data_IF_372909290782
#
_entry.id   IF_372909290782
#
_cell.length_a   1.000
_cell.length_b   1.000
_cell.length_c   1.000
_cell.angle_alpha   90.00
_cell.angle_beta   90.00
_cell.angle_gamma   90.00
#
_symmetry.space_group_name_H-M   'P 1'
#
loop_
_entity.id
_entity.type
_entity.pdbx_description
1 polymer ?
#
# COMPACT_ATOMS: atom_id res chain seq x y z
N UNK A 1 -26.95 1.53 14.12
CA UNK A 1 -26.08 2.46 13.38
C UNK A 1 -25.83 3.45 14.15
N UNK A 2 -24.90 3.56 14.51
CA UNK A 2 -24.40 4.78 15.95
C UNK A 2 -22.98 4.64 16.06
N UNK A 3 -22.04 5.01 15.71
CA UNK A 3 -20.76 5.58 15.59
C UNK A 3 -20.37 6.23 14.87
N UNK A 4 -20.66 8.16 14.76
CA UNK A 4 -20.69 8.85 13.67
C UNK A 4 -19.41 9.30 13.69
N UNK A 5 -18.35 8.91 14.54
CA UNK A 5 -17.20 9.53 14.31
C UNK A 5 -16.32 8.40 13.90
N UNK A 6 -15.32 8.37 12.39
CA UNK A 6 -14.17 7.68 11.60
C UNK A 6 -13.04 7.58 13.03
N UNK A 7 -12.55 6.21 13.48
CA UNK A 7 -11.68 6.69 14.21
C UNK A 7 -10.35 6.82 13.35
N UNK A 8 -10.20 8.10 13.79
CA UNK A 8 -8.89 8.94 12.77
C UNK A 8 -7.42 8.10 13.10
N UNK A 9 -7.19 7.65 13.93
CA UNK A 9 -5.88 6.49 14.00
C UNK A 9 -5.87 5.37 13.36
N UNK A 10 -7.20 4.80 12.86
CA UNK A 10 -7.47 3.51 11.80
C UNK A 10 -6.97 4.72 10.40
N UNK A 11 -7.77 5.38 10.26
CA UNK A 11 -8.04 5.74 9.05
C UNK A 11 -6.44 6.37 8.41
N UNK A 12 -5.94 6.67 9.43
CA UNK A 12 -4.45 7.60 9.18
C UNK A 12 -3.40 5.99 8.88
N UNK A 13 -3.45 5.21 9.68
CA UNK A 13 -3.10 3.67 8.96
C UNK A 13 -3.33 3.33 7.67
N UNK A 14 -4.78 3.29 7.24
CA UNK A 14 -5.18 3.14 6.24
C UNK A 14 -4.83 4.29 5.27
N UNK A 15 -4.59 5.20 5.01
CA UNK A 15 -3.89 6.54 4.53
C UNK A 15 -2.81 5.53 3.67
N UNK A 16 -2.21 5.42 5.09
CA UNK A 16 -0.32 5.38 4.23
C UNK A 16 -0.92 3.49 3.61
N UNK A 17 -0.69 2.87 4.26
CA UNK A 17 -0.98 1.01 3.68
C UNK A 17 -1.68 1.25 1.91
N UNK A 18 -2.03 1.72 2.26
CA UNK A 18 -3.62 2.36 0.49
C UNK A 18 -3.00 3.15 -0.16
N UNK A 19 -1.68 4.03 0.29
CA UNK A 19 -1.16 4.88 -0.41
C UNK A 19 0.46 4.14 -1.43
N UNK A 20 0.71 3.36 0.17
CA UNK A 20 2.24 2.36 -0.66
C UNK A 20 1.52 1.28 -1.49
N UNK A 21 0.19 1.03 -1.59
CA UNK A 21 -0.66 -0.56 -2.45
C UNK A 21 -1.00 0.28 -3.45
N UNK A 22 -1.44 1.58 -3.43
CA UNK A 22 -1.08 2.87 -5.11
C UNK A 22 0.02 2.69 -5.40
N UNK A 23 1.06 2.96 -4.95
CA UNK A 23 2.20 3.16 -5.81
C UNK A 23 2.52 2.08 -6.38
N UNK A 24 2.67 1.33 -5.34
CA UNK A 24 3.20 -0.40 -5.89
C UNK A 24 2.47 -1.06 -6.89
N UNK A 25 1.24 -0.20 -7.37
CA UNK A 25 0.12 -0.87 -8.11
C UNK A 25 0.99 -0.51 -9.73
N UNK A 26 0.84 1.25 -9.31
CA UNK A 26 1.37 1.91 -10.41
C UNK A 26 2.63 1.52 -11.46
N UNK A 27 4.03 1.31 -10.30
CA UNK A 27 4.81 0.50 -10.42
C UNK A 27 4.89 -0.78 -11.59
N UNK A 28 4.20 -1.62 -10.75
CA UNK A 28 4.11 -2.86 -11.60
C UNK A 28 3.64 -2.80 -12.76
N UNK A 29 2.46 -2.09 -12.82
CA UNK A 29 1.49 -1.70 -14.04
C UNK A 29 2.75 -1.74 -15.20
N UNK A 30 3.22 -0.86 -15.14
CA UNK A 30 4.37 -0.31 -15.92
C UNK A 30 5.35 -1.30 -16.28
N UNK A 31 5.83 -2.60 -15.61
CA UNK A 31 6.71 -3.83 -15.20
C UNK A 31 6.35 -4.92 -16.49
N UNK A 32 4.66 -4.93 -16.51
CA UNK A 32 4.35 -6.27 -17.52
C UNK A 32 4.30 -5.64 -18.93
N UNK A 33 4.20 -6.42 -19.84
CA UNK A 33 4.32 -7.94 -19.73
C UNK A 33 5.94 -8.34 -20.06
N UNK A 34 6.41 -9.24 -19.12
CA UNK A 34 8.10 -9.60 -18.60
C UNK A 34 8.55 -10.14 -19.94
N UNK A 35 8.19 -10.50 -21.06
CA UNK A 35 8.71 -11.29 -22.41
C UNK A 35 8.95 -10.35 -23.36
N UNK A 36 8.44 -9.15 -23.16
CA UNK A 36 9.16 -7.90 -24.34
C UNK A 36 9.80 -7.07 -23.18
N UNK A 37 10.64 -7.60 -22.51
CA UNK A 37 11.59 -6.65 -22.26
C UNK A 37 13.03 -6.93 -22.58
N UNK A 38 13.34 -5.37 -23.37
CA UNK A 38 14.99 -5.58 -23.61
C UNK A 38 15.80 -4.88 -22.98
N UNK A 39 14.99 -5.05 -21.12
CA UNK A 39 15.74 -4.12 -20.03
C UNK A 39 15.95 -5.44 -19.22
N UNK A 40 16.98 -5.24 -18.33
CA UNK A 40 18.12 -6.13 -17.69
C UNK A 40 17.33 -5.87 -16.25
N UNK A 41 15.70 -5.77 -16.09
CA UNK A 41 15.32 -6.15 -14.74
C UNK A 41 15.22 -7.68 -15.05
N UNK A 42 15.20 -8.09 -13.77
CA UNK A 42 15.49 -9.88 -13.65
C UNK A 42 13.41 -10.17 -13.45
N UNK A 43 13.00 -11.03 -14.02
CA UNK A 43 11.61 -11.21 -13.39
C UNK A 43 11.43 -11.54 -12.21
N UNK A 44 11.98 -12.59 -11.78
CA UNK A 44 11.97 -13.14 -10.35
C UNK A 44 12.24 -11.39 -9.23
N UNK A 45 12.43 -10.69 -9.26
CA UNK A 45 12.32 -9.33 -8.44
C UNK A 45 10.94 -8.74 -8.70
N UNK A 46 10.52 -8.71 -9.97
CA UNK A 46 8.86 -8.28 -10.68
C UNK A 46 7.71 -9.05 -9.61
N UNK A 47 8.20 -10.54 -9.87
CA UNK A 47 7.49 -11.23 -9.05
C UNK A 47 6.94 -11.56 -7.66
N UNK A 48 8.75 -11.13 -6.97
CA UNK A 48 8.35 -11.57 -5.90
C UNK A 48 8.30 -10.09 -5.25
N UNK A 49 7.82 -8.41 -5.87
CA UNK A 49 7.66 -7.63 -5.63
C UNK A 49 5.80 -7.23 -5.83
N UNK A 50 5.41 -8.14 -6.65
CA UNK A 50 4.41 -8.37 -7.02
C UNK A 50 3.31 -9.39 -6.02
N UNK A 51 4.05 -10.40 -5.45
CA UNK A 51 3.48 -11.10 -4.40
C UNK A 51 3.83 -10.38 -2.90
N UNK A 52 4.57 -9.14 -2.72
CA UNK A 52 4.46 -8.52 -1.57
C UNK A 52 3.52 -7.33 -1.71
N UNK A 53 3.23 -7.21 -3.18
CA UNK A 53 1.57 -6.19 -3.25
C UNK A 53 0.76 -6.99 -2.60
N UNK A 54 0.70 -8.12 -3.07
CA UNK A 54 -0.56 -8.81 -2.89
C UNK A 54 -1.23 -8.63 -1.31
N UNK A 55 0.09 -8.84 -0.85
CA UNK A 55 0.03 -9.09 0.24
C UNK A 55 -0.80 -8.01 1.53
N UNK A 56 0.19 -6.99 1.03
CA UNK A 56 -0.24 -5.51 1.18
C UNK A 56 -1.61 -5.01 1.21
N UNK A 57 -1.98 -5.05 -0.21
CA UNK A 57 -3.70 -5.23 -0.65
C UNK A 57 -4.54 -5.79 0.16
N UNK A 58 -4.05 -6.95 0.16
CA UNK A 58 -5.40 -7.56 1.33
C UNK A 58 -5.00 -7.53 2.64
N UNK A 59 -3.83 -7.22 3.23
CA UNK A 59 -3.30 -6.87 4.74
C UNK A 59 -4.16 -5.64 5.44
N UNK A 60 -4.27 -4.32 3.98
CA UNK A 60 -5.20 -3.46 3.77
C UNK A 60 -6.54 -3.37 3.61
N UNK A 61 -6.90 -4.28 2.59
CA UNK A 61 -8.66 -4.48 2.39
C UNK A 61 -8.88 -5.11 3.71
N UNK A 62 -8.79 -6.24 4.43
CA UNK A 62 -9.10 -6.84 5.34
C UNK A 62 -9.15 -5.61 6.56
N UNK A 63 -8.01 -5.03 7.06
CA UNK A 63 -7.92 -4.01 7.67
C UNK A 63 -8.95 -2.86 7.63
N UNK A 64 -9.36 -2.21 6.64
CA UNK A 64 -10.54 -1.30 6.77
C UNK A 64 -11.56 -1.88 6.55
N UNK A 65 -12.25 -3.28 5.72
CA UNK A 65 -13.11 -4.00 6.45
C UNK A 65 -13.85 -3.98 7.95
N UNK A 66 -12.65 -4.00 8.64
CA UNK A 66 -12.68 -4.81 9.86
C UNK A 66 -12.75 -3.45 10.84
N UNK A 67 -11.95 -2.23 10.84
CA UNK A 67 -11.81 -1.13 11.23
C UNK A 67 -12.46 0.30 11.14
N UNK A 68 -12.83 0.40 9.54
CA UNK A 68 -13.13 1.50 9.25
C UNK A 68 -14.91 1.14 8.06
N UNK A 69 -15.46 2.72 8.57
CA UNK A 69 -16.55 2.73 7.57
C UNK A 69 -16.71 2.63 6.48
N UNK A 70 -17.61 1.56 5.65
CA UNK A 70 -17.22 1.73 4.20
C UNK A 70 -17.71 2.79 3.70
N UNK A 71 -18.37 4.16 4.06
CA UNK A 71 -17.75 5.39 3.48
C UNK A 71 -16.41 5.95 3.30
N UNK A 72 -16.09 6.08 4.59
CA UNK A 72 -14.60 6.36 4.54
C UNK A 72 -13.91 5.79 3.70
N UNK A 73 -13.60 4.34 3.71
CA UNK A 73 -12.91 3.29 2.97
C UNK A 73 -13.21 4.06 0.92
N UNK A 74 -14.18 4.03 1.31
CA UNK A 74 -14.81 4.36 -0.40
C UNK A 74 -13.99 5.83 -1.00
N UNK A 75 -14.60 6.67 0.21
CA UNK A 75 -13.75 8.17 -0.63
C UNK A 75 -12.41 8.30 -0.92
N UNK A 76 -11.60 8.07 0.86
CA UNK A 76 -9.95 8.01 0.74
C UNK A 76 -9.47 6.97 -0.08
N UNK A 77 -9.87 6.07 0.17
CA UNK A 77 -9.12 4.87 -1.24
C UNK A 77 -9.35 5.72 -2.59
N UNK A 78 -10.74 6.04 -2.78
CA UNK A 78 -10.96 6.49 -3.60
C UNK A 78 -9.93 7.49 -4.37
N UNK A 79 -10.21 8.40 -3.66
CA UNK A 79 -9.53 9.84 -3.56
C UNK A 79 -7.68 9.67 -3.62
N UNK A 80 -7.11 8.60 -3.16
CA UNK A 80 -6.06 8.20 -2.41
C UNK A 80 -5.33 7.82 -4.17
N UNK A 81 -6.15 6.51 -4.74
CA UNK A 81 -6.34 5.83 -5.99
C UNK A 81 -6.47 6.98 -7.31
N UNK A 82 -7.00 8.30 -7.32
CA UNK A 82 -7.19 8.82 -8.32
C UNK A 82 -6.03 10.37 -8.62
N UNK A 83 -5.73 10.60 -7.15
CA UNK A 83 -4.65 11.75 -6.70
C UNK A 83 -2.74 10.79 -6.88
N UNK A 84 -2.99 9.44 -6.40
CA UNK A 84 -1.71 9.29 -6.32
C UNK A 84 -0.99 9.03 -7.92
N UNK A 85 -1.50 8.92 -8.91
CA UNK A 85 -0.70 8.94 -10.35
C UNK A 85 0.31 10.59 -10.36
N UNK A 86 -0.36 11.78 -10.19
CA UNK A 86 0.53 12.67 -9.82
C UNK A 86 1.95 12.88 -9.35
N UNK A 87 1.91 12.69 -7.87
CA UNK A 87 3.17 12.10 -7.46
C UNK A 87 3.76 11.30 -7.50
N UNK A 88 3.64 10.22 -8.54
CA UNK A 88 4.07 8.68 -9.09
C UNK A 88 4.82 9.54 -10.54
N UNK A 89 3.95 10.30 -10.67
CA UNK A 89 4.53 10.95 -12.16
C UNK A 89 5.99 11.79 -12.11
N UNK A 90 5.91 12.54 -10.88
CA UNK A 90 7.11 13.48 -10.55
C UNK A 90 8.16 12.09 -9.66
N UNK A 91 7.99 11.51 -9.85
CA UNK A 91 9.56 10.43 -8.95
C UNK A 91 10.12 10.35 -10.86
N UNK A 92 11.47 10.82 -10.64
CA UNK A 92 12.20 10.59 -11.94
C UNK A 92 12.73 9.45 -12.85
N UNK A 93 12.11 9.39 -14.04
CA UNK A 93 12.38 8.07 -14.38
C UNK A 93 13.30 6.80 -13.99
N UNK A 94 14.28 7.10 -14.10
CA UNK A 94 15.77 5.95 -13.29
C UNK A 94 15.23 5.46 -12.47
N UNK A 95 14.41 6.37 -11.55
CA UNK A 95 14.17 5.44 -10.21
C UNK A 95 12.86 4.72 -10.27
N UNK A 96 12.07 5.33 -11.35
CA UNK A 96 10.39 4.52 -11.39
C UNK A 96 10.85 3.13 -12.30
N UNK A 97 11.55 3.22 -13.05
CA UNK A 97 11.43 2.56 -14.01
C UNK A 97 13.15 0.99 -14.21
N UNK A 98 13.86 1.60 -13.17
CA UNK A 98 14.67 1.02 -13.05
C UNK A 98 14.76 -0.01 -11.95
N UNK A 99 15.71 -1.32 -12.48
CA UNK A 99 16.01 -2.13 -10.92
C UNK A 99 16.24 -1.87 -9.95
N UNK A 100 16.85 -0.66 -9.70
CA UNK A 100 16.91 -0.11 -8.11
C UNK A 100 15.99 0.54 -7.80
N UNK A 101 15.13 0.98 -8.72
CA UNK A 101 13.60 1.56 -7.98
C UNK A 101 12.61 0.53 -7.62
N UNK A 102 13.05 -0.50 -8.11
CA UNK A 102 12.14 -2.00 -8.00
C UNK A 102 12.13 -2.53 -6.60
N UNK A 103 13.78 -2.35 -6.32
CA UNK A 103 14.35 -2.92 -4.88
C UNK A 103 13.92 -2.00 -3.82
N UNK A 104 14.11 -0.77 -4.05
CA UNK A 104 13.40 0.22 -3.58
C UNK A 104 12.05 -0.22 -2.81
N UNK A 105 11.15 0.32 -3.67
CA UNK A 105 9.90 0.29 -4.09
C UNK A 105 9.44 -1.27 -3.07
N UNK A 106 9.71 -2.96 -3.10
CA UNK A 106 10.27 -3.59 -2.78
C UNK A 106 10.14 -4.07 -1.22
N UNK A 107 11.22 -2.64 -1.23
CA UNK A 107 11.81 -2.78 0.42
C UNK A 107 10.94 -2.07 1.40
N UNK A 108 9.99 -1.01 0.75
CA UNK A 108 9.28 -0.16 1.22
C UNK A 108 7.73 -1.01 1.26
N UNK A 109 7.13 -1.79 0.45
CA UNK A 109 6.35 -2.57 0.53
C UNK A 109 6.76 -3.66 1.90
N UNK A 110 7.88 -3.99 2.03
CA UNK A 110 7.97 -4.97 3.30
C UNK A 110 8.06 -4.68 4.26
N UNK A 111 8.70 -3.01 4.19
CA UNK A 111 8.57 -2.32 5.55
C UNK A 111 7.16 -2.22 5.72
N UNK A 112 6.27 -2.06 5.18
CA UNK A 112 5.22 -1.44 5.17
C UNK A 112 4.28 -2.41 6.29
N UNK A 113 4.27 -3.40 5.99
CA UNK A 113 3.74 -4.70 6.17
C UNK A 113 4.42 -5.09 7.32
N UNK A 114 6.02 -5.15 7.34
CA UNK A 114 6.14 -5.22 8.67
C UNK A 114 5.75 -3.96 10.10
N UNK A 115 5.75 -3.07 9.39
CA UNK A 115 4.89 -2.38 10.62
C UNK A 115 4.15 -2.11 10.79
N UNK A 116 3.27 -2.72 10.00
CA UNK A 116 1.44 -2.92 9.79
C UNK A 116 1.34 -4.19 11.11
N UNK A 117 2.32 -5.50 10.69
CA UNK A 117 2.33 -6.58 11.98
C UNK A 117 2.81 -6.16 13.31
N UNK A 118 3.56 -5.11 13.24
CA UNK A 118 3.86 -4.70 14.44
C UNK A 118 3.22 -3.63 14.84
N UNK A 119 2.21 -3.14 14.50
CA UNK A 119 1.20 -2.41 15.07
C UNK A 119 -0.27 -3.19 15.11
N UNK A 120 -0.75 -4.39 14.42
CA UNK A 120 -1.70 -4.77 15.15
C UNK A 120 -1.51 -6.14 16.10
N UNK A 121 -0.05 -6.34 16.36
CA UNK A 121 0.15 -7.07 17.42
C UNK A 121 0.78 -6.10 18.70
N UNK A 122 1.11 -5.05 18.80
CA UNK A 122 1.13 -4.21 19.60
C UNK A 122 -0.34 -4.13 21.18
N UNK A 123 0.32 -4.84 22.20
CA UNK A 123 -1.21 -4.53 23.39
C UNK A 123 -1.49 -2.90 23.53
N UNK A 124 -0.74 -2.43 22.99
CA UNK A 124 -0.99 -0.93 23.72
C UNK A 124 -2.31 -0.33 22.89
N UNK A 125 -1.81 -0.81 21.53
CA UNK A 125 -2.71 -0.26 20.60
C UNK A 125 -4.47 -1.04 20.40
N UNK A 126 -4.03 -2.59 21.26
CA UNK A 126 -5.68 -2.72 21.76
C UNK A 126 -6.35 -1.78 22.53
N UNK A 127 -5.48 -1.53 23.71
CA UNK A 127 -6.32 -0.43 24.45
C UNK A 127 -6.57 1.38 24.11
N UNK A 128 -5.86 1.43 23.17
CA UNK A 128 -6.29 2.40 21.90
C UNK A 128 -7.93 2.05 21.33
N UNK A 129 -7.92 1.14 20.53
CA UNK A 129 -9.01 0.05 19.98
C UNK A 129 -10.32 0.24 21.44
N UNK A 130 -10.19 0.04 22.32
CA UNK A 130 -10.59 0.20 23.37
C UNK A 130 -11.38 1.18 23.70
N UNK A 131 -10.76 2.46 23.76
CA UNK A 131 -11.10 3.65 24.31
C UNK A 131 -11.98 4.55 23.55
N UNK A 132 -11.52 4.42 21.63
CA UNK A 132 -12.14 5.07 20.61
C UNK A 132 -13.57 4.28 20.27
#
# INVERSE_FOLDING_TARGET
MSQLEPNIVQLVWFIVLWSVCCLGFLQLAGMYPLESRATNIPASLVIVSTALWIALLLSACFYAAAELRWSSIVIVGGLLFLFIPEPFQAIPERWRNSSAGLVVTGIILAATLAAFSVFTSNPVTSLLKSIA
#
